data_IF_138322811289
#
_entry.id   IF_138322811289
#
_cell.length_a   1.000
_cell.length_b   1.000
_cell.length_c   1.000
_cell.angle_alpha   90.00
_cell.angle_beta   90.00
_cell.angle_gamma   90.00
#
_symmetry.space_group_name_H-M   'P 1'
#
loop_
_entity.id
_entity.type
_entity.pdbx_description
1 polymer ?
#
# COMPACT_ATOMS: atom_id res chain seq x y z
N UNK A 1 -65.20 -6.09 -15.12
CA UNK A 1 -64.83 -4.55 -13.48
C UNK A 1 -64.22 -5.81 -13.10
N UNK A 2 -62.71 -5.27 -12.33
CA UNK A 2 -62.36 -5.32 -10.88
C UNK A 2 -61.68 -6.88 -10.86
N UNK A 3 -60.12 -6.95 -11.16
CA UNK A 3 -59.27 -6.67 -9.95
C UNK A 3 -59.83 -8.20 -8.72
N UNK A 4 -58.68 -8.98 -8.78
CA UNK A 4 -57.23 -8.95 -8.91
C UNK A 4 -56.82 -9.18 -7.48
N UNK A 5 -55.83 -10.36 -7.21
CA UNK A 5 -55.15 -10.01 -5.76
C UNK A 5 -53.64 -11.19 -6.16
N UNK A 6 -52.14 -10.69 -6.27
CA UNK A 6 -51.71 -11.72 -7.34
C UNK A 6 -51.58 -11.82 -5.17
N UNK A 7 -50.43 -13.41 -5.14
CA UNK A 7 -49.66 -13.90 -4.43
C UNK A 7 -47.86 -13.68 -4.90
N UNK A 8 -47.01 -13.07 -3.59
CA UNK A 8 -46.40 -12.40 -3.62
C UNK A 8 -44.76 -13.49 -3.22
N UNK A 9 -43.90 -13.91 -4.47
CA UNK A 9 -43.19 -14.59 -4.23
C UNK A 9 -41.84 -13.61 -4.22
N UNK A 10 -41.16 -13.47 -2.67
CA UNK A 10 -40.03 -12.97 -2.23
C UNK A 10 -39.11 -13.79 -3.41
N UNK A 11 -38.39 -13.11 -4.50
CA UNK A 11 -37.01 -13.30 -5.26
C UNK A 11 -35.52 -12.31 -4.33
N UNK A 12 -34.79 -13.12 -3.52
CA UNK A 12 -33.85 -12.41 -3.35
C UNK A 12 -33.30 -12.28 -4.35
N UNK A 13 -33.10 -10.80 -4.64
CA UNK A 13 -31.98 -10.94 -6.00
C UNK A 13 -30.72 -10.63 -5.32
N UNK A 14 -29.47 -10.58 -6.12
CA UNK A 14 -28.21 -10.62 -5.59
C UNK A 14 -27.91 -9.01 -6.07
N UNK A 15 -27.43 -8.57 -4.80
CA UNK A 15 -26.72 -7.02 -4.74
C UNK A 15 -25.02 -7.54 -4.86
N UNK A 16 -24.79 -7.63 -6.43
CA UNK A 16 -23.38 -7.62 -6.74
C UNK A 16 -23.39 -6.51 -7.85
N UNK A 17 -23.73 -5.02 -7.98
CA UNK A 17 -23.15 -4.36 -8.73
C UNK A 17 -22.43 -3.24 -8.61
N UNK A 18 -20.72 -3.38 -8.49
CA UNK A 18 -20.32 -2.30 -7.55
C UNK A 18 -18.84 -2.39 -8.14
N UNK A 19 -18.33 -3.09 -9.12
CA UNK A 19 -17.36 -3.00 -9.65
C UNK A 19 -17.15 -1.73 -10.24
N UNK A 20 -17.12 -0.71 -9.29
CA UNK A 20 -16.26 0.55 -9.85
C UNK A 20 -15.26 0.50 -10.04
N UNK A 21 -14.51 0.71 -11.32
CA UNK A 21 -13.17 1.10 -11.39
C UNK A 21 -12.35 1.77 -9.91
N UNK A 22 -11.82 1.55 -9.19
CA UNK A 22 -11.01 2.43 -7.99
C UNK A 22 -10.55 3.34 -8.63
N UNK A 23 -11.01 4.65 -8.97
CA UNK A 23 -10.16 5.61 -9.73
C UNK A 23 -9.62 6.14 -8.44
N UNK A 24 -8.13 5.94 -8.95
CA UNK A 24 -7.06 6.46 -7.79
C UNK A 24 -7.51 8.00 -7.37
N UNK A 25 -7.82 7.91 -6.20
CA UNK A 25 -8.81 8.55 -5.44
C UNK A 25 -7.94 9.81 -4.60
N UNK A 26 -6.33 9.57 -4.93
CA UNK A 26 -5.15 10.12 -3.98
C UNK A 26 -3.82 9.85 -4.53
N UNK A 27 -2.79 11.20 -4.35
CA UNK A 27 -1.96 10.62 -5.10
C UNK A 27 -0.56 9.70 -4.42
N UNK A 28 0.29 9.11 -4.76
CA UNK A 28 1.59 8.05 -3.95
C UNK A 28 2.41 7.99 -3.72
N UNK A 29 3.23 9.58 -3.41
CA UNK A 29 4.30 10.35 -3.37
C UNK A 29 4.97 9.14 -2.48
N UNK A 30 6.23 9.11 -2.70
CA UNK A 30 7.23 8.46 -1.59
C UNK A 30 7.15 8.88 -0.22
N UNK A 31 6.91 8.50 1.09
CA UNK A 31 7.15 9.30 1.81
C UNK A 31 8.27 10.01 2.70
N UNK A 32 8.51 11.29 2.71
CA UNK A 32 9.77 11.57 3.00
C UNK A 32 9.78 12.69 4.69
N UNK A 33 10.74 12.67 5.46
CA UNK A 33 10.86 13.43 6.62
C UNK A 33 10.62 15.03 5.90
N UNK A 34 10.68 15.51 6.58
CA UNK A 34 10.61 17.21 6.34
C UNK A 34 10.28 17.93 7.89
N UNK A 35 10.54 19.01 7.49
CA UNK A 35 9.32 20.07 8.95
C UNK A 35 8.00 19.81 8.62
N UNK A 36 7.61 19.22 8.29
CA UNK A 36 5.97 19.44 8.32
C UNK A 36 5.74 17.49 8.47
N UNK A 37 6.73 16.51 8.15
CA UNK A 37 6.29 15.36 8.03
C UNK A 37 6.59 14.33 8.69
N UNK A 38 6.77 13.30 9.19
CA UNK A 38 7.73 12.29 10.34
C UNK A 38 7.12 10.69 9.85
N UNK A 39 8.14 10.30 9.81
CA UNK A 39 8.24 8.71 9.57
C UNK A 39 8.62 7.61 10.75
N UNK A 40 7.89 6.85 10.82
CA UNK A 40 8.14 5.48 11.72
C UNK A 40 8.45 4.23 11.08
N UNK A 41 9.09 4.00 10.79
CA UNK A 41 9.42 1.79 9.95
C UNK A 41 8.80 1.21 10.85
N UNK A 42 8.34 0.14 10.18
CA UNK A 42 7.34 -0.69 11.31
C UNK A 42 8.00 -2.32 10.28
N UNK A 43 9.65 -2.11 10.26
CA UNK A 43 10.36 -2.74 9.97
C UNK A 43 11.01 -3.58 11.20
N UNK A 44 11.21 -5.11 11.09
CA UNK A 44 11.29 -6.10 11.84
C UNK A 44 10.60 -7.21 11.80
N UNK A 45 10.27 -7.71 13.09
CA UNK A 45 9.51 -9.00 13.31
C UNK A 45 8.38 -8.98 13.53
N UNK A 46 7.43 -9.32 12.82
CA UNK A 46 5.94 -9.68 13.03
C UNK A 46 5.26 -11.02 13.02
N UNK A 47 3.67 -10.99 14.02
CA UNK A 47 3.49 -12.62 14.48
C UNK A 47 2.44 -12.84 12.84
N UNK A 48 2.93 -14.20 12.83
CA UNK A 48 2.71 -14.87 11.42
C UNK A 48 1.73 -15.71 11.76
N UNK A 49 0.86 -16.22 10.94
CA UNK A 49 0.28 -17.44 10.81
C UNK A 49 -0.15 -17.62 9.47
N UNK A 50 0.04 -19.14 8.59
CA UNK A 50 -0.66 -19.50 7.57
C UNK A 50 -1.98 -20.07 7.90
N UNK A 51 -2.96 -19.66 6.82
CA UNK A 51 -4.16 -20.54 6.98
C UNK A 51 -4.13 -21.48 6.54
N UNK A 52 -3.97 -22.81 7.45
CA UNK A 52 -4.10 -23.96 6.72
C UNK A 52 -5.29 -25.11 6.75
N UNK A 53 -6.39 -24.35 7.36
CA UNK A 53 -7.84 -25.04 7.09
C UNK A 53 -8.56 -25.51 5.58
N UNK A 54 -8.72 -26.42 5.59
CA UNK A 54 -9.31 -27.11 4.40
C UNK A 54 -9.99 -25.93 3.20
N UNK A 55 -11.05 -24.75 3.55
CA UNK A 55 -11.11 -24.21 2.86
C UNK A 55 -10.41 -22.73 2.89
N UNK A 56 -9.32 -22.46 3.70
CA UNK A 56 -8.42 -21.43 3.75
C UNK A 56 -8.46 -20.20 4.32
N UNK A 57 -9.92 -20.56 5.22
CA UNK A 57 -11.03 -19.42 5.20
C UNK A 57 -11.19 -19.20 6.79
N UNK A 58 -10.73 -20.03 7.49
CA UNK A 58 -10.94 -20.23 9.35
C UNK A 58 -10.43 -18.74 9.64
N UNK A 59 -9.52 -18.15 9.40
CA UNK A 59 -8.92 -16.62 9.55
C UNK A 59 -10.03 -15.42 9.59
N UNK A 60 -11.14 -15.60 8.40
CA UNK A 60 -12.28 -15.15 8.36
C UNK A 60 -13.34 -14.82 9.14
N UNK A 61 -13.75 -16.52 9.31
CA UNK A 61 -14.69 -17.25 9.76
C UNK A 61 -14.72 -17.37 11.46
N UNK A 62 -13.36 -17.13 11.84
CA UNK A 62 -13.07 -17.03 13.13
C UNK A 62 -12.66 -15.40 13.53
N UNK A 63 -12.50 -14.55 12.77
CA UNK A 63 -12.37 -13.08 12.77
C UNK A 63 -11.32 -12.74 13.45
N UNK A 64 -9.99 -13.50 12.98
CA UNK A 64 -8.49 -13.06 13.37
C UNK A 64 -8.22 -11.94 13.76
N UNK A 65 -8.92 -11.22 12.88
CA UNK A 65 -8.20 -9.80 13.27
C UNK A 65 -8.80 -8.48 14.65
N UNK A 66 -9.83 -9.51 15.27
CA UNK A 66 -10.84 -9.26 16.30
C UNK A 66 -10.20 -8.89 17.26
N UNK A 67 -8.87 -9.80 17.85
CA UNK A 67 -8.27 -10.02 19.21
C UNK A 67 -7.06 -10.15 18.58
N UNK A 68 -5.83 -10.33 19.26
CA UNK A 68 -4.86 -10.49 19.51
C UNK A 68 -4.22 -11.67 18.54
N UNK A 69 -3.29 -11.55 17.36
CA UNK A 69 -3.10 -13.18 16.34
C UNK A 69 -2.86 -14.20 17.41
N UNK A 70 -2.08 -14.01 18.70
CA UNK A 70 -1.77 -15.05 19.51
C UNK A 70 -2.90 -15.62 20.55
N UNK A 71 -3.98 -14.86 20.30
CA UNK A 71 -4.94 -15.55 20.93
C UNK A 71 -5.72 -17.12 20.53
N UNK A 72 -5.85 -16.33 19.17
CA UNK A 72 -6.41 -17.04 18.19
C UNK A 72 -5.47 -18.61 17.65
N UNK A 73 -4.69 -19.03 18.12
CA UNK A 73 -3.38 -19.64 18.29
C UNK A 73 -2.13 -19.30 18.12
N UNK A 74 -1.49 -20.73 17.74
CA UNK A 74 -0.07 -20.32 17.27
C UNK A 74 0.67 -19.90 16.89
N UNK A 75 1.68 -18.59 16.33
CA UNK A 75 1.45 -17.99 15.20
C UNK A 75 3.53 -18.19 15.60
N UNK A 76 4.00 -18.11 14.71
CA UNK A 76 5.55 -17.68 14.23
C UNK A 76 5.98 -16.26 14.06
N UNK A 77 7.73 -16.26 14.46
CA UNK A 77 7.84 -14.42 13.71
C UNK A 77 8.21 -14.75 12.81
N UNK A 78 7.71 -13.40 11.97
CA UNK A 78 8.38 -13.53 10.88
C UNK A 78 9.09 -11.83 10.20
N UNK A 79 9.99 -12.03 9.59
CA UNK A 79 10.63 -10.51 9.31
C UNK A 79 9.76 -9.63 8.38
N UNK A 80 9.52 -8.46 8.22
CA UNK A 80 9.38 -7.63 7.48
C UNK A 80 10.85 -6.39 7.03
N UNK A 81 10.83 -5.96 5.88
CA UNK A 81 10.24 -6.66 4.38
C UNK A 81 10.91 -8.29 4.46
N UNK A 82 10.35 -9.01 4.19
CA UNK A 82 10.98 -10.45 3.63
C UNK A 82 9.79 -10.99 2.74
N UNK A 83 9.71 -12.49 1.62
CA UNK A 83 8.82 -12.88 1.61
C UNK A 83 8.86 -14.08 2.62
N UNK A 84 7.71 -14.87 3.00
CA UNK A 84 7.98 -15.96 4.18
C UNK A 84 8.66 -17.21 3.23
N UNK A 85 8.49 -17.64 1.95
CA UNK A 85 8.56 -18.60 1.75
C UNK A 85 10.05 -19.29 2.19
N UNK A 86 10.70 -19.00 2.02
CA UNK A 86 12.01 -19.01 2.33
C UNK A 86 12.74 -18.60 3.91
N UNK A 87 12.11 -18.66 4.60
CA UNK A 87 12.38 -17.87 6.07
C UNK A 87 12.78 -19.14 6.85
N UNK A 88 11.43 -20.20 7.09
CA UNK A 88 11.73 -20.84 7.56
C UNK A 88 12.14 -22.44 7.13
N UNK A 89 12.28 -23.69 7.97
CA UNK A 89 12.08 -25.00 7.01
C UNK A 89 11.11 -25.67 7.12
N UNK A 90 9.53 -25.18 6.70
CA UNK A 90 8.25 -25.97 6.63
C UNK A 90 8.15 -25.81 5.06
N UNK A 91 8.34 -27.06 4.18
CA UNK A 91 8.30 -27.21 3.37
C UNK A 91 6.78 -27.00 2.67
N UNK A 92 5.71 -26.88 3.88
CA UNK A 92 4.39 -26.63 3.37
C UNK A 92 3.99 -25.28 3.07
N UNK A 93 4.66 -24.59 4.23
CA UNK A 93 5.09 -22.70 4.11
C UNK A 93 5.55 -22.41 2.84
N UNK A 94 6.62 -22.64 2.56
CA UNK A 94 6.92 -22.80 1.43
C UNK A 94 6.19 -22.78 -0.01
N UNK A 95 5.21 -23.42 0.11
CA UNK A 95 4.59 -23.81 -1.29
C UNK A 95 3.23 -23.75 -1.25
N UNK A 96 3.08 -22.88 0.07
CA UNK A 96 1.80 -22.84 0.20
C UNK A 96 0.70 -21.85 -0.82
N UNK A 97 -0.64 -21.97 -0.83
CA UNK A 97 -1.55 -21.48 -1.39
C UNK A 97 -2.33 -20.90 -0.60
N UNK A 98 -2.89 -19.51 -0.36
CA UNK A 98 -4.23 -18.75 0.61
C UNK A 98 -3.57 -18.02 1.16
N UNK A 99 -4.48 -17.73 2.23
CA UNK A 99 -4.33 -16.75 3.49
C UNK A 99 -3.24 -16.56 3.94
N UNK A 100 -2.51 -15.78 4.01
CA UNK A 100 -1.20 -15.66 5.49
C UNK A 100 -1.60 -14.39 5.95
N UNK A 101 -1.39 -14.05 7.37
CA UNK A 101 -1.63 -12.82 8.74
C UNK A 101 -0.94 -12.62 9.32
N UNK A 102 0.26 -11.52 9.25
CA UNK A 102 1.05 -10.80 9.80
C UNK A 102 0.28 -9.35 10.83
N UNK A 103 0.39 -9.60 12.25
CA UNK A 103 0.38 -8.68 13.35
C UNK A 103 1.70 -8.11 13.40
N UNK A 104 1.27 -6.81 13.83
CA UNK A 104 2.15 -5.87 14.94
C UNK A 104 1.69 -5.05 15.54
N UNK A 105 1.67 -4.41 17.17
CA UNK A 105 1.56 -4.00 18.01
C UNK A 105 2.84 -2.71 17.59
N UNK A 106 2.19 -1.48 17.05
CA UNK A 106 2.89 -0.02 17.30
C UNK A 106 2.96 0.93 18.54
N UNK A 107 3.91 1.17 18.69
CA UNK A 107 3.99 2.52 19.79
C UNK A 107 4.07 3.68 18.90
N UNK A 108 2.74 4.65 19.07
CA UNK A 108 2.87 5.78 18.36
C UNK A 108 3.31 6.69 19.38
N UNK A 109 3.91 7.90 18.66
CA UNK A 109 4.49 9.24 19.53
C UNK A 109 3.19 9.88 19.80
N UNK A 110 2.87 10.17 21.08
CA UNK A 110 1.80 10.88 22.00
C UNK A 110 1.33 12.01 21.24
N UNK A 111 1.90 12.70 20.87
CA UNK A 111 2.10 13.85 19.55
C UNK A 111 1.11 13.80 18.53
N UNK A 112 1.17 12.59 18.06
CA UNK A 112 0.28 11.78 16.43
C UNK A 112 -1.40 12.00 17.33
N UNK A 113 -1.77 11.39 18.24
CA UNK A 113 -2.77 10.77 19.12
C UNK A 113 -3.70 12.11 19.60
N UNK A 114 -2.59 13.16 20.14
CA UNK A 114 -3.52 14.21 21.06
C UNK A 114 -3.97 15.40 19.81
N UNK A 115 -2.75 15.81 18.98
CA UNK A 115 -2.60 16.80 17.54
C UNK A 115 -4.04 16.05 17.09
N UNK A 116 -5.21 16.91 16.71
CA UNK A 116 -6.15 16.50 15.70
C UNK A 116 -5.67 17.41 14.53
N UNK A 117 -4.71 18.05 14.23
CA UNK A 117 -4.07 18.87 13.37
C UNK A 117 -2.74 18.16 12.78
N UNK A 118 -2.76 17.11 13.09
CA UNK A 118 -1.84 15.91 12.87
C UNK A 118 -2.93 14.43 11.66
N UNK A 119 -2.23 14.46 10.74
CA UNK A 119 -2.78 13.17 9.59
C UNK A 119 -2.03 11.89 9.86
N UNK A 120 -2.46 10.85 10.30
CA UNK A 120 -1.65 9.94 10.39
C UNK A 120 -2.03 8.60 9.41
N UNK A 121 -0.63 8.46 8.84
CA UNK A 121 -1.17 7.45 7.52
C UNK A 121 -0.53 6.19 7.85
N UNK A 122 -1.27 5.26 7.08
CA UNK A 122 -0.57 3.57 7.16
C UNK A 122 0.04 3.63 5.99
N UNK A 123 1.14 3.31 5.17
CA UNK A 123 1.83 2.92 4.07
C UNK A 123 2.26 1.49 4.23
N UNK A 124 1.73 0.61 3.14
CA UNK A 124 2.21 -0.45 2.77
C UNK A 124 3.09 -0.48 1.74
N UNK A 125 4.26 -0.59 1.34
CA UNK A 125 5.01 -0.46 0.15
C UNK A 125 5.22 -1.74 -1.07
N UNK A 126 4.52 -3.11 -0.23
CA UNK A 126 4.11 -4.11 -1.24
C UNK A 126 3.68 -5.20 -0.39
N UNK A 127 2.26 -6.00 -1.03
CA UNK A 127 1.88 -7.31 -0.27
C UNK A 127 1.58 -8.07 -1.60
N UNK A 128 1.94 -9.30 -1.36
CA UNK A 128 1.50 -10.22 -2.78
C UNK A 128 0.35 -11.11 -2.40
N UNK A 129 -0.52 -11.12 -3.13
CA UNK A 129 -1.19 -10.63 -4.05
C UNK A 129 -2.39 -10.03 -3.59
N UNK A 130 -3.46 -10.49 -2.64
CA UNK A 130 -4.44 -9.25 -2.39
C UNK A 130 -4.25 -9.23 -0.68
N UNK A 131 -4.62 -8.01 -0.54
CA UNK A 131 -4.05 -7.96 1.25
C UNK A 131 -5.24 -7.13 1.37
N UNK A 132 -5.82 -7.47 2.91
CA UNK A 132 -6.71 -7.01 3.57
C UNK A 132 -6.14 -6.38 5.11
N UNK A 133 -6.36 -4.94 5.36
CA UNK A 133 -5.43 -4.54 6.19
C UNK A 133 -7.09 -3.65 7.72
N UNK A 134 -6.36 -4.22 8.90
CA UNK A 134 -6.95 -3.92 9.87
C UNK A 134 -6.15 -3.10 10.90
N UNK A 135 -6.57 -2.17 11.51
CA UNK A 135 -6.16 -1.53 12.52
C UNK A 135 -7.05 -1.56 14.01
N UNK A 136 -6.22 -1.77 14.71
CA UNK A 136 -6.95 -2.53 16.26
C UNK A 136 -8.44 -3.06 15.64
N UNK A 137 -8.33 -4.00 15.21
CA UNK A 137 -9.39 -4.92 14.59
C UNK A 137 -10.37 -4.12 13.46
N UNK A 138 -10.56 -2.78 13.35
CA UNK A 138 -11.22 -2.10 12.00
C UNK A 138 -10.28 -2.19 11.00
N UNK A 139 -11.27 -2.54 9.81
CA UNK A 139 -11.28 -2.98 8.36
C UNK A 139 -10.21 -1.22 7.79
N UNK A 140 -9.40 -0.81 7.27
CA UNK A 140 -9.23 0.30 6.63
C UNK A 140 -8.98 0.52 5.04
N UNK A 141 -8.14 -0.73 4.88
CA UNK A 141 -7.90 -0.90 3.67
C UNK A 141 -7.63 -2.43 3.02
N UNK A 142 -8.13 -2.42 1.23
CA UNK A 142 -7.60 -3.27 0.93
C UNK A 142 -6.98 -2.91 -0.36
N UNK A 143 -5.96 -4.19 -1.04
CA UNK A 143 -5.21 -3.80 -2.09
C UNK A 143 -5.31 -4.98 -3.00
N UNK A 144 -5.39 -4.97 -4.01
CA UNK A 144 -5.22 -5.64 -5.35
C UNK A 144 -3.64 -5.44 -6.11
N UNK A 145 -2.73 -6.15 -5.87
CA UNK A 145 -1.63 -6.25 -6.91
C UNK A 145 -0.38 -6.51 -5.81
N UNK A 146 1.00 -7.32 -6.20
CA UNK A 146 1.75 -7.63 -5.96
C UNK A 146 2.94 -6.25 -5.41
N UNK A 147 2.97 -5.67 -6.63
CA UNK A 147 4.60 -4.97 -6.09
C UNK A 147 4.05 -3.23 -6.52
N UNK A 148 2.71 -2.75 -6.09
CA UNK A 148 2.93 -1.31 -6.15
C UNK A 148 2.58 -1.07 -4.52
N UNK A 149 2.57 0.23 -4.02
CA UNK A 149 2.07 0.58 -2.87
C UNK A 149 0.51 0.84 -2.81
N UNK A 150 0.25 0.40 -1.02
CA UNK A 150 -1.42 1.12 -0.83
C UNK A 150 -1.00 2.16 0.61
N UNK A 151 -2.14 2.53 0.79
CA UNK A 151 -2.54 3.21 2.10
C UNK A 151 -3.70 3.92 2.69
N UNK A 152 -3.68 4.01 3.72
CA UNK A 152 -4.76 3.96 4.34
C UNK A 152 -4.84 5.29 5.49
N UNK A 153 -5.58 6.65 5.43
CA UNK A 153 -5.73 7.43 6.49
C UNK A 153 -6.23 6.77 7.98
N UNK A 154 -5.43 6.50 9.39
CA UNK A 154 -5.84 5.94 10.47
C UNK A 154 -5.72 7.23 11.47
N UNK A 155 -6.05 8.35 10.55
CA UNK A 155 -6.07 9.74 11.88
C UNK A 155 -7.31 9.42 13.19
N UNK A 156 -8.41 9.46 12.35
CA UNK A 156 -9.33 8.59 13.19
C UNK A 156 -9.67 7.53 13.82
N UNK A 157 -8.87 6.71 13.91
CA UNK A 157 -8.81 5.24 14.37
C UNK A 157 -7.38 5.96 15.84
N UNK A 158 -6.23 6.69 15.29
CA UNK A 158 -5.43 6.80 16.36
C UNK A 158 -6.08 7.60 17.15
N UNK A 159 -7.14 8.92 16.99
CA UNK A 159 -7.55 9.78 17.83
C UNK A 159 -8.67 9.56 18.60
N UNK A 160 -9.31 8.86 18.60
CA UNK A 160 -10.93 8.17 18.63
C UNK A 160 -10.55 8.13 20.65
N UNK A 161 -9.74 7.74 21.28
CA UNK A 161 -10.15 7.40 22.58
C UNK A 161 -8.32 7.20 23.25
N UNK A 162 -8.05 6.55 24.79
CA UNK A 162 -7.04 6.20 24.79
C UNK A 162 -5.97 4.86 24.51
N UNK A 163 -5.47 5.81 23.44
CA UNK A 163 -4.89 4.71 22.80
C UNK A 163 -3.15 4.43 23.21
N UNK A 164 -3.24 2.83 24.16
CA UNK A 164 -1.65 2.80 24.26
C UNK A 164 -1.34 2.22 23.22
N UNK A 165 -1.68 1.43 22.46
CA UNK A 165 -0.78 0.88 21.18
C UNK A 165 -2.04 1.04 19.77
N UNK A 166 -0.91 0.68 18.96
CA UNK A 166 -1.62 0.58 17.32
C UNK A 166 -1.59 -0.75 16.87
N UNK A 167 -2.55 -1.84 16.70
CA UNK A 167 -2.09 -2.91 16.11
C UNK A 167 -2.84 -3.09 15.11
N UNK A 168 -1.96 -3.59 14.36
CA UNK A 168 -2.20 -3.74 12.72
C UNK A 168 -1.96 -4.89 11.88
N UNK A 169 -2.93 -5.72 11.51
CA UNK A 169 -3.26 -6.86 11.24
C UNK A 169 -3.22 -6.37 9.58
N UNK A 170 -2.57 -7.50 9.05
CA UNK A 170 -2.61 -7.66 7.02
C UNK A 170 -2.82 -9.37 7.24
N UNK A 171 -3.65 -9.60 6.19
CA UNK A 171 -4.24 -10.47 5.39
C UNK A 171 -3.80 -10.87 4.03
N UNK A 172 -2.75 -11.48 3.52
CA UNK A 172 -2.61 -11.60 2.15
C UNK A 172 -2.61 -13.35 1.62
N UNK A 173 -3.15 -12.60 0.65
CA UNK A 173 -3.55 -13.86 -0.48
C UNK A 173 -2.94 -14.23 -1.51
N UNK A 174 -2.01 -15.29 -1.77
CA UNK A 174 -1.24 -15.02 -2.60
C UNK A 174 -1.49 -16.11 -4.51
N UNK A 175 -2.83 -16.25 -3.99
CA UNK A 175 -3.56 -17.46 -5.36
C UNK A 175 -3.42 -16.37 -6.55
N UNK A 176 -3.13 -16.51 -7.26
CA UNK A 176 -2.90 -16.09 -8.49
C UNK A 176 -4.46 -16.96 -9.66
N UNK A 177 -4.65 -16.24 -10.33
CA UNK A 177 -5.74 -16.44 -11.42
C UNK A 177 -6.11 -16.21 -12.75
N UNK A 178 -6.57 -16.11 -13.63
CA UNK A 178 -6.81 -15.93 -15.17
C UNK A 178 -6.66 -13.93 -15.31
N UNK A 179 -7.06 -13.45 -14.18
CA UNK A 179 -7.25 -12.47 -13.63
C UNK A 179 -6.07 -11.28 -13.27
N UNK A 180 -5.18 -12.12 -12.69
CA UNK A 180 -4.38 -11.48 -12.19
C UNK A 180 -3.30 -10.94 -12.44
N UNK A 181 -2.07 -9.84 -12.19
CA UNK A 181 -0.86 -10.11 -12.87
C UNK A 181 0.32 -10.20 -11.70
N UNK A 182 0.84 -11.29 -12.31
CA UNK A 182 1.34 -12.01 -13.05
C UNK A 182 -0.62 -12.69 -12.94
N UNK A 183 -0.73 -13.96 -14.15
CA UNK A 183 -2.08 -14.57 -14.42
C UNK A 183 -1.42 -16.28 -13.85
N UNK A 184 -2.21 -16.80 -13.28
CA UNK A 184 -2.45 -18.03 -12.94
C UNK A 184 -3.59 -18.68 -13.39
N UNK A 185 -3.77 -20.05 -12.90
CA UNK A 185 -4.96 -21.12 -12.50
C UNK A 185 -4.44 -22.48 -11.34
N UNK A 186 -5.84 -22.20 -10.71
CA UNK A 186 -5.46 -23.30 -9.74
C UNK A 186 -6.58 -24.54 -9.98
N UNK A 187 -5.72 -26.05 -10.38
CA UNK A 187 -5.47 -27.18 -10.53
C UNK A 187 -5.64 -27.92 -9.52
N UNK A 188 -7.05 -28.42 -9.50
CA UNK A 188 -7.62 -29.40 -8.03
C UNK A 188 -7.24 -31.08 -9.10
N UNK A 189 -6.54 -31.73 -8.36
CA UNK A 189 -6.22 -33.21 -9.01
C UNK A 189 -7.19 -34.15 -8.25
N UNK A 190 -8.27 -34.34 -8.57
CA UNK A 190 -9.56 -35.13 -8.36
C UNK A 190 -9.12 -36.72 -8.32
N UNK A 191 -7.77 -37.26 -9.19
CA UNK A 191 -7.60 -38.99 -9.22
C UNK A 191 -6.91 -39.27 -7.75
N UNK A 192 -7.80 -39.79 -7.11
CA UNK A 192 -7.71 -39.90 -5.88
C UNK A 192 -6.62 -41.49 -5.65
N UNK A 193 -6.30 -41.99 -6.44
CA UNK A 193 -5.44 -42.98 -6.60
C UNK A 193 -3.99 -42.28 -6.86
N UNK A 194 -3.73 -41.37 -7.67
CA UNK A 194 -2.74 -40.67 -6.87
C UNK A 194 -2.42 -39.77 -6.32
N UNK A 195 -3.32 -38.90 -5.71
CA UNK A 195 -3.39 -37.72 -4.96
C UNK A 195 -4.39 -38.09 -4.06
N UNK A 196 -3.74 -37.25 -2.95
CA UNK A 196 -4.87 -37.09 -1.82
C UNK A 196 -6.30 -36.46 -1.92
N UNK A 197 -7.09 -36.40 -0.78
CA UNK A 197 -8.64 -36.14 -0.80
C UNK A 197 -8.46 -34.03 -0.95
N UNK A 198 -8.91 -33.39 -1.79
CA UNK A 198 -8.77 -31.93 -1.84
C UNK A 198 -7.29 -31.31 -2.63
N UNK A 199 -6.98 -32.61 -2.79
CA UNK A 199 -5.00 -32.02 -3.37
C UNK A 199 -5.22 -31.38 -4.79
N UNK A 200 -4.51 -29.56 -4.39
CA UNK A 200 -4.48 -28.99 -5.52
C UNK A 200 -3.15 -27.91 -6.17
N UNK A 201 -3.33 -27.44 -7.08
CA UNK A 201 -1.75 -26.76 -7.15
C UNK A 201 -2.16 -25.56 -8.04
N UNK A 202 -1.42 -24.62 -7.48
CA UNK A 202 -1.06 -23.48 -8.48
C UNK A 202 -0.23 -23.89 -9.48
N UNK A 203 -0.45 -23.19 -11.00
CA UNK A 203 -0.04 -23.42 -12.34
C UNK A 203 0.36 -21.98 -12.33
N UNK A 204 1.37 -21.98 -13.13
CA UNK A 204 1.90 -20.08 -13.46
C UNK A 204 2.64 -20.81 -14.67
N UNK A 205 2.79 -19.19 -15.29
CA UNK A 205 3.43 -19.55 -16.97
C UNK A 205 4.57 -18.27 -16.93
N UNK A 206 4.93 -18.12 -15.98
CA UNK A 206 5.96 -17.76 -15.66
C UNK A 206 7.64 -17.93 -15.16
N UNK A 207 9.09 -17.44 -15.87
CA UNK A 207 9.91 -18.44 -14.98
C UNK A 207 10.55 -17.71 -13.85
N UNK A 208 9.60 -17.41 -12.96
CA UNK A 208 10.41 -16.81 -11.39
C UNK A 208 9.49 -17.76 -10.50
N UNK A 209 9.95 -17.39 -9.24
CA UNK A 209 8.90 -18.35 -7.83
C UNK A 209 8.14 -17.16 -7.32
N UNK A 210 6.81 -17.88 -7.17
CA UNK A 210 5.45 -16.70 -6.81
C UNK A 210 5.99 -16.69 -5.08
N UNK A 211 7.19 -15.85 -4.78
CA UNK A 211 6.97 -15.60 -3.62
C UNK A 211 6.11 -14.26 -2.87
N UNK A 212 5.47 -14.14 -1.59
CA UNK A 212 4.59 -14.20 -0.88
C UNK A 212 4.78 -13.41 0.12
N UNK A 213 4.14 -12.36 0.56
CA UNK A 213 4.33 -11.72 1.94
C UNK A 213 4.60 -9.86 1.76
N UNK A 214 5.31 -9.66 3.15
CA UNK A 214 5.30 -8.07 3.00
C UNK A 214 6.81 -7.67 2.52
N UNK A 215 7.01 -7.54 1.32
CA UNK A 215 7.96 -7.82 0.46
C UNK A 215 9.13 -6.35 0.47
N UNK A 216 8.46 -5.42 0.85
CA UNK A 216 8.92 -3.71 0.65
C UNK A 216 8.34 -3.58 2.33
N UNK A 217 9.19 -2.23 2.94
CA UNK A 217 8.82 -1.70 4.02
C UNK A 217 7.27 -1.36 4.22
N UNK A 218 6.65 -1.39 5.72
CA UNK A 218 5.48 -1.09 6.39
C UNK A 218 5.62 0.09 7.21
N UNK A 219 5.34 1.47 7.46
CA UNK A 219 5.67 2.23 8.02
C UNK A 219 4.18 3.34 8.29
N UNK A 220 4.54 3.86 9.37
CA UNK A 220 3.68 5.13 9.64
C UNK A 220 4.18 6.41 9.13
N UNK A 221 3.29 7.68 8.29
CA UNK A 221 3.98 8.31 8.60
C UNK A 221 2.79 9.73 8.94
N UNK A 222 3.41 11.07 8.80
CA UNK A 222 2.46 11.86 9.32
C UNK A 222 2.62 13.14 7.89
N UNK A 223 1.51 13.78 8.10
CA UNK A 223 1.46 15.44 7.60
C UNK A 223 0.42 16.36 8.47
N UNK A 224 0.50 17.22 7.82
CA UNK A 224 -0.33 18.03 9.01
C UNK A 224 -2.14 17.88 7.77
N UNK A 225 -3.08 18.36 8.52
CA UNK A 225 -4.42 17.79 7.98
C UNK A 225 -5.07 18.29 6.52
N UNK A 226 -4.09 19.66 5.87
CA UNK A 226 -3.65 20.08 4.69
C UNK A 226 -2.46 19.75 4.37
N UNK A 227 -2.41 19.42 3.01
CA UNK A 227 -0.96 18.62 2.40
C UNK A 227 -0.93 18.41 1.39
N UNK A 228 0.27 18.07 0.41
CA UNK A 228 0.57 18.17 -0.98
C UNK A 228 0.32 16.60 -0.68
N UNK A 229 -0.18 16.19 -1.91
CA UNK A 229 -1.16 14.83 -2.42
C UNK A 229 -0.26 14.31 -3.43
N UNK A 230 -0.28 15.23 -4.18
CA UNK A 230 0.55 14.48 -5.66
C UNK A 230 1.59 15.96 -6.10
N UNK A 231 2.69 15.56 -6.90
CA UNK A 231 3.25 16.28 -8.04
C UNK A 231 3.92 15.56 -8.73
N UNK A 232 3.82 16.28 -10.21
CA UNK A 232 3.55 15.54 -11.64
C UNK A 232 4.50 16.72 -11.87
N UNK A 233 5.87 16.12 -12.46
CA UNK A 233 6.79 17.27 -13.41
C UNK A 233 7.17 16.57 -14.41
N UNK A 234 7.44 17.45 -15.28
CA UNK A 234 8.18 17.00 -16.82
C UNK A 234 9.37 18.21 -16.99
N UNK A 235 9.93 17.74 -17.51
CA UNK A 235 10.95 18.65 -18.08
C UNK A 235 11.28 18.57 -19.67
N UNK A 236 12.01 19.86 -20.12
CA UNK A 236 12.04 20.11 -21.79
C UNK A 236 13.36 20.84 -21.58
N UNK A 237 13.98 20.90 -22.57
CA UNK A 237 14.78 21.83 -23.09
C UNK A 237 14.41 23.30 -24.20
N UNK A 238 14.85 24.39 -23.78
CA UNK A 238 14.51 25.41 -25.34
C UNK A 238 16.14 25.90 -25.53
N UNK A 239 16.70 25.93 -26.18
CA UNK A 239 17.99 26.01 -26.60
C UNK A 239 19.15 25.40 -25.37
N UNK A 240 19.84 26.28 -24.28
CA UNK A 240 20.95 26.10 -23.06
C UNK A 240 19.71 26.13 -21.94
N UNK A 241 18.68 26.42 -22.10
CA UNK A 241 17.92 26.60 -21.15
C UNK A 241 16.79 25.50 -20.30
N UNK A 242 17.10 24.80 -19.62
CA UNK A 242 15.85 23.62 -18.84
C UNK A 242 14.95 24.54 -18.67
N UNK A 243 13.68 24.03 -18.78
CA UNK A 243 12.09 24.03 -18.67
C UNK A 243 11.81 22.79 -17.66
N UNK A 244 11.10 23.31 -16.74
CA UNK A 244 11.11 22.33 -15.37
C UNK A 244 9.26 22.61 -15.37
N UNK A 245 8.40 21.90 -15.84
CA UNK A 245 6.93 21.98 -15.30
C UNK A 245 6.75 21.53 -14.35
N UNK A 246 5.31 22.27 -13.61
CA UNK A 246 5.21 21.04 -12.46
C UNK A 246 3.51 21.66 -12.77
N UNK A 247 3.14 20.33 -11.98
CA UNK A 247 1.47 20.32 -11.30
C UNK A 247 1.72 19.70 -9.96
N UNK A 248 0.77 20.58 -9.02
CA UNK A 248 0.91 20.07 -7.37
C UNK A 248 -0.52 19.53 -7.06
N UNK A 249 -0.58 18.91 -6.82
CA UNK A 249 -2.32 19.10 -6.30
C UNK A 249 -1.85 18.63 -4.83
N UNK A 250 -3.05 19.38 -3.92
CA UNK A 250 -3.25 19.37 -2.54
C UNK A 250 -4.29 19.15 -1.93
N UNK A 251 -4.47 18.39 -1.15
CA UNK A 251 -5.48 17.85 -0.04
C UNK A 251 -5.82 18.74 1.28
N UNK A 252 -7.37 19.11 1.55
CA UNK A 252 -7.67 19.60 2.75
C UNK A 252 -8.42 20.80 2.97
N UNK A 253 -7.98 21.86 3.33
CA UNK A 253 -8.13 22.69 3.11
C UNK A 253 -8.10 23.79 1.88
N UNK A 254 -8.98 24.69 1.34
CA UNK A 254 -8.78 24.68 -0.26
C UNK A 254 -8.19 26.22 0.26
N UNK A 255 -7.84 27.28 1.16
CA UNK A 255 -7.18 28.24 1.79
C UNK A 255 -6.01 27.76 2.08
N UNK A 256 -4.67 27.47 1.05
CA UNK A 256 -3.47 27.86 1.16
C UNK A 256 -3.24 27.97 0.20
N UNK A 257 -1.56 28.58 0.21
CA UNK A 257 -0.26 28.89 -0.73
C UNK A 257 0.45 28.02 -0.60
N UNK A 258 1.26 28.11 -1.88
CA UNK A 258 2.13 27.40 -2.49
C UNK A 258 2.87 28.31 -3.35
N UNK A 259 4.23 27.90 -2.06
CA UNK A 259 5.52 28.04 -2.63
C UNK A 259 6.85 27.30 -3.44
N UNK A 260 7.19 27.59 -4.72
CA UNK A 260 7.81 26.27 -4.90
C UNK A 260 9.30 26.54 -5.74
N UNK A 261 10.32 26.18 -4.82
CA UNK A 261 11.69 26.54 -5.20
C UNK A 261 12.35 25.29 -6.18
N UNK A 262 13.33 25.62 -7.36
CA UNK A 262 14.07 24.25 -7.88
C UNK A 262 15.34 24.67 -7.06
N UNK A 263 16.14 23.64 -6.61
CA UNK A 263 17.92 23.71 -6.08
C UNK A 263 18.93 23.00 -6.42
N UNK A 264 19.52 23.07 -7.30
CA UNK A 264 20.80 23.11 -7.60
C UNK A 264 21.65 21.78 -6.22
N UNK A 265 22.86 21.05 -6.83
CA UNK A 265 23.36 19.93 -6.32
C UNK A 265 23.70 20.74 -4.86
N UNK A 266 24.24 22.07 -4.77
CA UNK A 266 24.52 22.49 -3.74
C UNK A 266 23.39 23.00 -2.27
N UNK A 267 22.20 22.94 -2.89
CA UNK A 267 21.39 23.40 -2.25
C UNK A 267 20.98 24.94 -2.76
N UNK A 268 21.64 25.57 -3.22
CA UNK A 268 21.32 27.13 -3.88
C UNK A 268 20.02 27.06 -4.80
N UNK A 269 19.22 28.45 -4.88
CA UNK A 269 17.67 28.03 -5.43
C UNK A 269 18.42 29.23 -6.95
N UNK A 270 18.00 28.09 -7.85
CA UNK A 270 18.33 28.73 -9.47
C UNK A 270 16.86 28.80 -10.18
N UNK A 271 15.76 28.65 -9.74
CA UNK A 271 14.27 28.54 -10.00
C UNK A 271 13.39 28.49 -8.79
N UNK A 272 12.27 30.14 -8.72
CA UNK A 272 11.16 29.98 -8.28
C UNK A 272 9.89 30.14 -8.99
N UNK A 273 8.65 29.50 -8.40
CA UNK A 273 7.30 29.57 -8.68
C UNK A 273 6.60 29.53 -7.84
N UNK A 274 5.43 29.82 -7.86
CA UNK A 274 4.11 29.82 -7.41
C UNK A 274 2.72 29.05 -7.77
N UNK A 275 2.04 28.61 -6.69
CA UNK A 275 1.06 28.04 -7.13
C UNK A 275 0.75 26.83 -7.29
N UNK A 276 -0.25 26.11 -7.33
CA UNK A 276 -0.47 24.29 -7.86
C UNK A 276 0.27 23.88 -9.53
N UNK A 277 0.41 25.19 -10.50
CA UNK A 277 1.12 24.58 -11.77
C UNK A 277 1.47 25.97 -12.35
N UNK A 278 2.85 25.69 -13.06
CA UNK A 278 3.60 26.70 -13.39
C UNK A 278 5.07 26.10 -14.20
N UNK A 279 6.07 26.63 -14.84
CA UNK A 279 7.12 26.58 -15.48
C UNK A 279 8.30 27.73 -14.58
N UNK A 280 9.24 26.75 -14.32
CA UNK A 280 10.60 26.64 -13.73
C UNK A 280 11.63 26.82 -15.24
N UNK A 281 12.19 27.85 -15.31
CA UNK A 281 13.15 27.93 -16.23
C UNK A 281 14.65 28.22 -15.56
N UNK A 282 15.60 27.65 -16.04
CA UNK A 282 17.22 27.40 -15.07
C UNK A 282 18.30 27.34 -16.73
N UNK A 283 18.96 28.83 -16.65
CA UNK A 283 19.49 29.14 -18.25
C UNK A 283 20.30 27.93 -17.84
N UNK A 284 21.58 27.78 -18.75
CA UNK A 284 22.53 26.98 -18.83
C UNK A 284 22.39 25.51 -17.68
N UNK A 285 20.84 24.78 -17.89
CA UNK A 285 20.92 23.74 -17.12
C UNK A 285 21.94 22.96 -17.33
N UNK A 286 22.62 22.28 -16.09
CA UNK A 286 22.79 21.08 -16.15
C UNK A 286 22.27 19.41 -16.15
N UNK A 287 22.15 18.90 -17.33
CA UNK A 287 21.32 17.75 -17.72
C UNK A 287 21.71 16.69 -16.84
N UNK A 288 20.32 15.66 -17.03
CA UNK A 288 20.73 14.61 -16.30
C UNK A 288 21.02 13.76 -17.39
N UNK A 289 22.52 12.68 -17.40
CA UNK A 289 22.80 11.89 -18.21
C UNK A 289 22.86 10.62 -17.32
N UNK A 290 22.32 9.34 -18.43
CA UNK A 290 22.82 8.21 -18.60
C UNK A 290 24.24 7.93 -17.82
N UNK A 291 24.49 6.97 -17.11
CA UNK A 291 25.76 6.55 -16.69
C UNK A 291 26.70 6.26 -18.07
N UNK A 292 27.44 6.60 -18.57
CA UNK A 292 28.78 7.25 -19.22
C UNK A 292 28.34 7.30 -20.31
N UNK A 293 27.19 8.76 -20.13
CA UNK A 293 27.22 9.67 -21.36
C UNK A 293 27.88 10.34 -21.43
N UNK A 294 28.37 11.10 -19.86
CA UNK A 294 28.60 12.38 -19.61
C UNK A 294 29.75 12.58 -18.47
N UNK A 295 30.43 13.31 -18.64
CA UNK A 295 31.67 13.20 -17.06
C UNK A 295 30.94 13.06 -16.11
N UNK A 296 29.62 13.92 -15.68
CA UNK A 296 28.87 14.49 -14.57
C UNK A 296 27.47 13.63 -15.08
N UNK A 297 27.54 12.61 -14.89
CA UNK A 297 25.79 11.23 -15.22
C UNK A 297 24.97 11.52 -13.56
N UNK A 298 23.70 11.36 -14.35
CA UNK A 298 22.93 11.52 -12.97
C UNK A 298 22.31 12.71 -12.19
N UNK A 299 23.23 13.96 -12.86
CA UNK A 299 23.07 15.32 -12.18
C UNK A 299 21.51 15.70 -11.98
N UNK A 300 20.60 15.98 -10.63
CA UNK A 300 20.03 15.96 -10.24
C UNK A 300 19.87 17.43 -9.40
N UNK A 301 18.50 17.84 -9.48
CA UNK A 301 17.38 19.39 -9.16
C UNK A 301 16.99 18.88 -8.04
N UNK A 302 16.67 19.31 -6.99
CA UNK A 302 15.54 18.99 -5.86
C UNK A 302 14.49 20.19 -6.28
N UNK A 303 13.22 19.33 -6.34
CA UNK A 303 12.12 20.50 -6.06
C UNK A 303 11.64 20.75 -4.64
N UNK A 304 11.59 21.66 -4.15
CA UNK A 304 11.61 21.90 -2.52
C UNK A 304 9.73 22.64 -3.28
N UNK A 305 8.72 21.95 -2.33
CA UNK A 305 7.42 22.34 -2.67
C UNK A 305 6.45 22.68 -0.97
N UNK A 306 6.75 23.81 -0.44
CA UNK A 306 5.74 24.63 0.73
C UNK A 306 4.41 24.88 0.57
N UNK A 307 3.48 24.40 1.38
CA UNK A 307 1.95 24.43 1.26
C UNK A 307 2.13 25.69 3.00
#
# INVERSE_FOLDING_TARGET
MLRGLAGAWVVLGPLLWGCGLALLQGGMLYPRESRSRERKELDGLWRFRADFSQNRRQGFEQQWYRTPLRESGPSLDMPVPSSFNDVGQDGRLRSFVGWVWYEREAALPQRWAEDLGTRVVLRIGSAHYYAIVWVNGVHVAEHEGGHLPFEADISKLVQSGPLSSCRITVAINNTLSPHTLPPGTILYKTDTSKYPEGYFVQNTNFDFFNYAGLHRTVLLYTTPTTYIDDITVTTNMDQDTGLVNYQIVVQGSEHFQLEVCLLDEEGRVVAKGTGGRGQLRVPSAHLWWPYLMHEHPAYLYSLEVMV
#
